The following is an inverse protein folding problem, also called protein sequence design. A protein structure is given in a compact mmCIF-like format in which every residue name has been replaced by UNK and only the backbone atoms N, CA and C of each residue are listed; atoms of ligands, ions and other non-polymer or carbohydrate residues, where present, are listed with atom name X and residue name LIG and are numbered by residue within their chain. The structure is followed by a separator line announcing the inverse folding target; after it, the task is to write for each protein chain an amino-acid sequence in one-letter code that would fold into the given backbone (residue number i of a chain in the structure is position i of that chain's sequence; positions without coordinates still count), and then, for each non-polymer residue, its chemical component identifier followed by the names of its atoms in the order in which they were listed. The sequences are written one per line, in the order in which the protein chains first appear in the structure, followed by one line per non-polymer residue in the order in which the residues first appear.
data_IF_405314547194
#
_entry.id   IF_405314547194
#
_cell.length_a   1.000
_cell.length_b   1.000
_cell.length_c   1.000
_cell.angle_alpha   90.00
_cell.angle_beta   90.00
_cell.angle_gamma   90.00
#
_symmetry.space_group_name_H-M   'P 1'
#
loop_
_entity.id
_entity.type
_entity.pdbx_description
1 polymer ?
#
# COMPACT_ATOMS: atom_id res chain seq x y z
N UNK A 1 18.51 -27.01 -9.31
CA UNK A 1 17.79 -26.40 -7.93
C UNK A 1 17.78 -25.30 -7.76
N UNK A 2 18.53 -24.35 -7.98
CA UNK A 2 18.24 -22.65 -8.08
C UNK A 2 17.07 -22.39 -8.76
N UNK A 3 16.30 -22.63 -10.07
CA UNK A 3 15.13 -22.26 -11.09
C UNK A 3 14.32 -22.43 -10.09
N UNK A 4 14.44 -23.27 -9.50
CA UNK A 4 12.96 -23.98 -8.00
C UNK A 4 12.88 -23.13 -7.01
N UNK A 5 13.91 -22.52 -6.76
CA UNK A 5 14.10 -21.44 -5.40
C UNK A 5 13.64 -20.41 -5.30
N UNK A 6 14.26 -19.42 -7.04
CA UNK A 6 13.48 -18.87 -7.35
C UNK A 6 12.50 -18.59 -7.58
N UNK A 7 11.39 -19.70 -8.18
CA UNK A 7 9.93 -19.97 -8.38
C UNK A 7 9.50 -19.64 -7.21
N UNK A 8 10.03 -20.39 -6.27
CA UNK A 8 9.17 -20.18 -4.90
C UNK A 8 9.25 -18.86 -4.11
N UNK A 9 10.46 -18.40 -4.27
CA UNK A 9 10.67 -17.45 -3.67
C UNK A 9 9.36 -15.97 -4.37
N UNK A 10 9.65 -16.13 -5.80
CA UNK A 10 8.45 -15.28 -6.83
C UNK A 10 6.99 -15.54 -6.36
N UNK A 11 6.67 -16.96 -6.14
CA UNK A 11 5.37 -16.90 -5.80
C UNK A 11 5.17 -16.63 -4.41
N UNK A 12 5.93 -16.74 -3.59
CA UNK A 12 5.50 -15.84 -2.00
C UNK A 12 5.69 -14.94 -2.09
N UNK A 13 6.33 -14.06 -2.69
CA UNK A 13 6.43 -12.63 -2.68
C UNK A 13 5.33 -11.79 -3.71
N UNK A 14 4.75 -13.09 -4.43
CA UNK A 14 3.85 -12.82 -5.39
C UNK A 14 2.14 -12.37 -4.49
N UNK A 15 2.32 -13.74 -3.73
CA UNK A 15 1.03 -13.48 -2.94
C UNK A 15 1.29 -12.24 -1.93
N UNK A 16 2.10 -12.38 -1.59
CA UNK A 16 2.41 -11.22 -0.37
C UNK A 16 1.91 -10.02 -0.98
N UNK A 17 2.19 -9.46 -2.13
CA UNK A 17 2.11 -8.49 -3.21
C UNK A 17 0.40 -8.27 -3.32
N UNK A 18 -0.05 -9.19 -3.75
CA UNK A 18 -1.32 -9.24 -4.16
C UNK A 18 -2.26 -9.31 -2.83
N UNK A 19 -1.88 -9.46 -1.75
CA UNK A 19 -2.66 -9.64 -0.75
C UNK A 19 -2.46 -7.93 0.01
N UNK A 20 -1.42 -7.36 -0.45
CA UNK A 20 -1.21 -6.24 0.21
C UNK A 20 -2.13 -5.33 -0.44
N UNK A 21 -2.33 -5.88 -1.88
CA UNK A 21 -3.38 -4.57 -2.60
C UNK A 21 -4.92 -4.87 -2.24
N UNK A 22 -5.30 -6.67 -1.41
CA UNK A 22 -6.62 -6.41 -1.12
C UNK A 22 -6.33 -5.88 0.48
N UNK A 23 -5.85 -5.56 0.73
CA UNK A 23 -5.46 -4.56 1.59
C UNK A 23 -5.94 -2.97 1.44
N UNK A 24 -5.31 -3.22 1.07
CA UNK A 24 -5.46 -1.36 0.02
C UNK A 24 -6.81 -1.49 -0.22
N UNK A 25 -7.89 -1.99 -1.07
CA UNK A 25 -8.85 -2.28 -1.55
C UNK A 25 -9.98 -2.19 -0.26
N UNK A 26 -9.21 -3.14 0.56
CA UNK A 26 -10.49 -3.11 2.19
C UNK A 26 -10.53 -1.96 2.94
N UNK A 27 -9.69 -1.25 3.24
CA UNK A 27 -9.67 0.10 3.39
C UNK A 27 -10.16 1.22 2.87
N UNK A 28 -10.53 1.23 1.18
CA UNK A 28 -10.72 2.09 0.50
C UNK A 28 -12.29 1.77 0.80
N UNK A 29 -12.98 0.48 0.30
CA UNK A 29 -14.40 0.02 0.78
C UNK A 29 -14.49 0.39 2.41
N UNK A 30 -13.86 0.28 3.44
CA UNK A 30 -14.16 1.09 5.00
C UNK A 30 -14.07 2.44 5.10
N UNK A 31 -13.13 3.59 3.73
CA UNK A 31 -13.95 4.86 3.81
C UNK A 31 -15.20 4.98 3.48
N UNK A 32 -15.72 4.45 2.49
CA UNK A 32 -16.72 4.39 1.99
C UNK A 32 -17.66 4.25 3.07
N UNK A 33 -17.93 2.90 3.70
CA UNK A 33 -18.96 2.52 4.14
C UNK A 33 -19.13 3.33 5.87
N UNK A 34 -17.85 4.35 6.04
CA UNK A 34 -17.50 4.86 7.06
C UNK A 34 -18.60 6.29 7.11
N UNK A 35 -17.97 6.89 5.48
CA UNK A 35 -19.10 7.89 4.61
C UNK A 35 -20.33 7.73 5.20
N UNK A 36 -20.68 6.59 4.62
CA UNK A 36 -22.26 6.24 4.46
C UNK A 36 -23.28 6.17 5.62
N UNK A 37 -22.25 5.56 6.55
CA UNK A 37 -22.62 5.42 8.19
C UNK A 37 -23.29 6.32 8.58
N UNK A 38 -21.93 7.86 8.51
CA UNK A 38 -21.90 9.33 8.77
C UNK A 38 -23.11 9.51 8.39
N UNK A 39 -23.45 9.73 7.10
CA UNK A 39 -24.81 10.25 6.07
C UNK A 39 -25.30 9.76 6.85
N UNK A 40 -26.12 8.45 7.00
CA UNK A 40 -27.24 7.81 6.97
C UNK A 40 -27.85 8.16 8.83
N UNK A 41 -26.68 8.36 9.81
CA UNK A 41 -27.02 8.58 11.19
C UNK A 41 -26.54 10.35 11.16
N UNK A 42 -26.67 11.14 10.09
CA UNK A 42 -26.89 12.65 9.88
C UNK A 42 -25.81 12.77 11.19
N UNK A 43 -24.43 12.27 11.13
CA UNK A 43 -23.67 12.64 12.35
C UNK A 43 -22.66 12.89 11.56
N UNK A 44 -22.03 13.99 10.66
CA UNK A 44 -21.33 14.46 9.99
C UNK A 44 -20.05 15.90 10.78
N UNK A 45 -19.14 15.19 11.30
CA UNK A 45 -18.03 15.84 12.22
C UNK A 45 -16.85 15.70 11.80
N UNK A 46 -15.93 16.87 12.85
CA UNK A 46 -14.35 16.51 12.33
C UNK A 46 -14.01 15.14 12.47
N UNK A 47 -14.53 14.31 13.77
CA UNK A 47 -13.99 13.14 13.90
C UNK A 47 -13.70 12.14 12.90
N UNK A 48 -15.50 12.12 11.79
CA UNK A 48 -14.93 11.64 10.38
C UNK A 48 -14.30 12.05 9.72
N UNK A 49 -14.14 13.02 9.29
CA UNK A 49 -13.05 13.60 8.61
C UNK A 49 -11.51 13.05 9.15
N UNK A 50 -11.23 13.00 10.64
CA UNK A 50 -10.00 12.50 11.13
C UNK A 50 -9.99 11.07 10.83
N UNK A 51 -11.29 10.48 10.66
CA UNK A 51 -11.06 8.76 10.49
C UNK A 51 -10.84 8.31 9.21
N UNK A 52 -11.22 9.38 8.20
CA UNK A 52 -10.51 9.43 6.53
C UNK A 52 -9.32 9.46 6.50
N UNK A 53 -9.17 10.29 7.11
CA UNK A 53 -7.55 11.05 7.06
C UNK A 53 -6.46 9.87 7.41
N UNK A 54 -6.74 9.19 8.98
CA UNK A 54 -6.30 8.07 9.57
C UNK A 54 -6.19 6.69 8.05
N UNK A 55 -7.65 6.62 7.51
CA UNK A 55 -7.80 5.24 6.95
C UNK A 55 -6.89 5.77 5.27
N UNK A 56 -6.80 7.26 4.62
CA UNK A 56 -5.83 7.08 3.85
C UNK A 56 -4.67 6.52 4.15
N UNK A 57 -4.05 7.33 5.10
CA UNK A 57 -2.91 7.09 5.85
C UNK A 57 -2.37 5.82 5.76
N UNK A 58 -3.59 4.85 6.49
CA UNK A 58 -3.03 3.54 6.62
C UNK A 58 -3.04 2.49 5.36
N UNK A 59 -3.85 3.00 4.21
CA UNK A 59 -3.81 2.82 2.71
C UNK A 59 -2.12 3.40 1.91
N UNK A 60 -1.64 3.96 1.94
CA UNK A 60 -0.51 4.74 2.02
C UNK A 60 0.10 3.58 2.62
N UNK A 61 0.40 3.11 3.68
CA UNK A 61 0.95 2.35 4.51
C UNK A 61 1.45 1.03 3.76
N UNK A 62 0.39 0.58 3.46
CA UNK A 62 0.05 -0.65 2.72
C UNK A 62 0.74 -0.83 1.16
N UNK A 63 0.46 0.58 0.60
CA UNK A 63 1.03 0.79 -0.96
C UNK A 63 2.64 0.75 -0.56
N UNK A 64 3.05 1.61 0.88
CA UNK A 64 4.67 1.25 0.84
C UNK A 64 5.32 0.03 0.81
N UNK A 65 4.88 -0.97 1.62
CA UNK A 65 5.07 -2.24 1.57
C UNK A 65 4.96 -3.48 0.45
N UNK A 66 3.90 -2.80 -0.51
CA UNK A 66 3.78 -3.55 -1.65
C UNK A 66 4.94 -3.15 -2.59
N UNK A 67 5.26 -1.63 -2.08
CA UNK A 67 6.21 -1.00 -3.33
C UNK A 67 7.67 -1.83 -2.69
N UNK A 68 8.01 -2.30 -1.72
CA UNK A 68 9.20 -2.78 -1.79
C UNK A 68 9.16 -4.47 -1.69
N UNK A 69 8.25 -5.08 -2.13
CA UNK A 69 8.33 -5.93 -2.54
C UNK A 69 8.47 -6.35 -4.18
N UNK A 70 8.05 -4.99 -4.83
CA UNK A 70 8.04 -4.96 -6.72
C UNK A 70 9.78 -5.14 -6.87
N UNK A 71 10.84 -4.21 -6.52
CA UNK A 71 12.32 -4.43 -7.19
C UNK A 71 12.57 -6.06 -6.58
N UNK A 72 12.08 -6.47 -5.92
CA UNK A 72 12.66 -8.10 -5.84
C UNK A 72 11.98 -8.54 -6.74
N UNK A 73 10.96 -9.40 -6.84
CA UNK A 73 10.16 -9.74 -8.15
C UNK A 73 10.93 -9.61 -9.41
N UNK A 74 10.86 -8.12 -9.78
CA UNK A 74 11.71 -8.07 -10.65
C UNK A 74 12.78 -8.47 -11.22
N UNK A 75 13.86 -8.59 -9.78
CA UNK A 75 15.20 -9.07 -10.02
C UNK A 75 15.04 -10.66 -10.04
N UNK A 76 13.76 -11.08 -9.43
CA UNK A 76 14.13 -12.92 -9.18
C UNK A 76 13.52 -12.94 -10.99
N UNK A 77 12.39 -12.29 -11.52
CA UNK A 77 12.12 -12.66 -12.85
C UNK A 77 13.24 -12.66 -13.59
N UNK A 78 14.45 -11.85 -13.34
CA UNK A 78 15.58 -11.45 -14.57
C UNK A 78 16.61 -12.90 -14.13
N UNK A 79 16.76 -12.98 -12.84
CA UNK A 79 17.67 -14.05 -11.96
C UNK A 79 17.03 -15.56 -13.08
N UNK A 80 15.79 -16.07 -13.03
CA UNK A 80 15.25 -16.99 -13.57
C UNK A 80 15.67 -16.77 -15.48
N UNK A 81 15.01 -15.82 -15.86
CA UNK A 81 15.46 -15.75 -17.05
C UNK A 81 17.15 -15.90 -18.06
N UNK A 82 18.07 -15.12 -16.91
CA UNK A 82 19.43 -15.32 -17.11
C UNK A 82 20.28 -15.99 -16.52
N UNK A 83 19.67 -17.76 -16.08
CA UNK A 83 20.36 -18.74 -15.13
C UNK A 83 21.09 -18.35 -14.50
N UNK A 84 21.26 -17.24 -13.47
CA UNK A 84 21.71 -16.57 -12.61
C UNK A 84 22.28 -17.70 -11.47
N UNK A 85 23.60 -17.41 -10.94
CA UNK A 85 24.18 -18.38 -9.90
C UNK A 85 23.77 -17.80 -8.60
N UNK A 86 22.88 -16.58 -8.85
CA UNK A 86 22.65 -16.06 -7.32
C UNK A 86 21.87 -16.41 -6.25
N UNK A 87 22.13 -16.12 -5.23
CA UNK A 87 21.06 -16.83 -3.84
C UNK A 87 19.81 -16.57 -3.66
N UNK A 88 18.82 -17.53 -3.96
CA UNK A 88 17.38 -17.20 -3.35
C UNK A 88 16.92 -16.72 -1.91
N UNK A 89 16.02 -16.31 -1.99
CA UNK A 89 15.37 -15.76 -0.39
C UNK A 89 16.34 -14.66 0.32
N UNK A 90 16.96 -14.10 -0.69
CA UNK A 90 17.69 -12.49 -0.04
C UNK A 90 16.64 -11.26 0.01
N UNK A 91 15.62 -11.34 0.06
CA UNK A 91 14.53 -10.37 0.11
C UNK A 91 14.40 -9.49 1.17
N UNK A 92 14.84 -9.65 2.35
CA UNK A 92 14.94 -9.04 3.57
C UNK A 92 16.84 -8.19 3.21
N UNK A 93 17.94 -9.21 3.21
CA UNK A 93 19.09 -9.05 2.96
C UNK A 93 19.15 -7.45 1.83
N UNK A 94 18.59 -7.56 0.82
CA UNK A 94 18.60 -6.55 -0.41
C UNK A 94 18.02 -5.70 0.24
N UNK A 95 16.75 -5.63 0.98
CA UNK A 95 15.88 -4.47 1.48
C UNK A 95 16.71 -3.95 2.48
N UNK A 96 17.44 -4.31 3.25
CA UNK A 96 17.89 -4.04 4.33
C UNK A 96 19.06 -2.98 3.60
N UNK A 97 19.71 -3.64 2.74
CA UNK A 97 20.81 -2.45 2.36
C UNK A 97 20.28 -1.05 1.39
N UNK A 98 18.78 -0.87 1.01
CA UNK A 98 18.22 0.33 0.21
C UNK A 98 16.98 0.77 1.18
N UNK A 99 17.03 0.48 2.38
CA UNK A 99 15.66 1.07 3.33
C UNK A 99 15.97 2.48 3.65
N UNK A 100 14.76 2.66 3.55
CA UNK A 100 14.65 4.41 3.57
C UNK A 100 14.45 3.98 6.07
N UNK A 101 15.09 5.62 6.54
CA UNK A 101 14.79 5.61 8.03
C UNK A 101 14.54 7.04 8.31
N UNK A 102 14.10 7.64 9.53
CA UNK A 102 13.95 8.75 9.83
C UNK A 102 12.90 9.33 8.62
N UNK A 103 12.96 10.42 8.68
CA UNK A 103 12.65 11.85 7.60
C UNK A 103 12.45 11.03 5.66
N UNK A 104 13.17 10.50 5.61
CA UNK A 104 13.22 9.78 4.41
C UNK A 104 11.92 8.46 4.46
N UNK A 105 12.10 8.14 5.40
CA UNK A 105 10.96 6.77 5.39
C UNK A 105 9.68 7.83 5.99
N UNK A 106 9.18 8.75 6.59
CA UNK A 106 8.00 9.69 6.19
C UNK A 106 7.81 10.15 5.01
N UNK A 107 8.44 10.68 4.03
CA UNK A 107 8.69 11.66 2.91
C UNK A 107 8.40 10.54 1.85
N UNK A 108 9.03 8.87 2.10
CA UNK A 108 7.82 8.05 1.57
C UNK A 108 6.79 7.84 1.59
N UNK A 109 6.19 7.52 2.81
CA UNK A 109 4.69 7.32 3.32
C UNK A 109 3.43 8.46 2.57
N UNK A 110 4.34 9.64 2.40
CA UNK A 110 4.19 10.78 2.03
C UNK A 110 3.52 10.73 0.62
N UNK A 111 4.86 10.49 -0.41
CA UNK A 111 4.63 9.87 -1.44
C UNK A 111 3.98 8.84 -2.19
N UNK A 112 3.77 7.78 -1.23
CA UNK A 112 2.72 7.13 -1.43
C UNK A 112 1.37 7.42 -1.73
N UNK A 113 0.89 8.30 -0.67
CA UNK A 113 -0.44 8.57 -0.42
C UNK A 113 -1.10 9.25 -1.30
N UNK A 114 -0.06 10.18 -2.18
CA UNK A 114 0.03 11.38 -3.11
C UNK A 114 -0.73 10.26 -4.67
N UNK A 115 -0.15 8.81 -4.86
CA UNK A 115 -0.59 8.34 -5.92
C UNK A 115 -1.57 8.27 -6.30
N UNK A 116 -2.06 8.80 -7.55
CA UNK A 116 -3.53 8.61 -7.98
C UNK A 116 -4.35 7.73 -7.94
N UNK A 117 -3.81 6.45 -7.70
CA UNK A 117 -4.36 5.44 -7.38
C UNK A 117 -4.89 5.26 -5.60
N UNK A 118 -3.95 5.86 -4.85
CA UNK A 118 -4.30 6.07 -3.48
C UNK A 118 -5.39 7.32 -3.33
N UNK A 119 -4.90 8.49 -3.47
CA UNK A 119 -5.31 9.39 -3.31
C UNK A 119 -6.76 9.82 -3.79
N UNK A 120 -6.81 9.51 -5.18
CA UNK A 120 -8.44 9.73 -6.01
C UNK A 120 -9.40 9.29 -4.59
N UNK A 121 -9.28 8.42 -4.43
CA UNK A 121 -10.45 7.73 -3.50
C UNK A 121 -10.68 8.80 -2.11
N UNK A 122 -9.71 8.81 -1.72
CA UNK A 122 -10.00 9.32 -0.47
C UNK A 122 -10.14 10.84 -0.10
N UNK A 123 -9.59 11.66 -1.76
CA UNK A 123 -9.84 12.87 -1.94
C UNK A 123 -11.48 13.21 -1.84
N UNK A 124 -11.90 12.31 -2.96
CA UNK A 124 -13.32 12.18 -3.40
C UNK A 124 -14.26 11.89 -1.66
N UNK A 125 -14.17 11.53 -1.16
CA UNK A 125 -15.03 10.87 0.09
C UNK A 125 -14.45 12.39 0.99
N UNK A 126 -13.32 12.68 1.20
CA UNK A 126 -13.02 14.23 2.27
C UNK A 126 -14.07 15.17 1.65
N UNK A 127 -13.62 15.34 0.41
CA UNK A 127 -14.32 16.31 -0.54
C UNK A 127 -15.82 16.94 -0.34
N UNK A 128 -16.39 14.99 -0.14
CA UNK A 128 -17.86 14.81 -0.42
C UNK A 128 -18.27 15.33 1.05
N UNK A 129 -17.54 14.63 2.11
CA UNK A 129 -17.66 15.10 3.87
C UNK A 129 -17.34 16.91 3.97
N UNK A 130 -16.80 17.23 3.03
CA UNK A 130 -16.41 18.63 3.61
C UNK A 130 -17.73 19.90 2.91
N UNK A 131 -18.50 19.26 2.04
CA UNK A 131 -19.82 19.56 1.16
C UNK A 131 -20.62 19.90 1.84
N UNK A 132 -20.97 18.45 2.92
CA UNK A 132 -21.88 18.10 3.91
C UNK A 132 -21.41 18.87 5.01
N UNK A 133 -20.59 18.96 5.57
CA UNK A 133 -20.09 20.02 6.80
C UNK A 133 -20.12 21.45 6.76
N UNK A 134 -20.22 21.82 5.37
CA UNK A 134 -20.52 23.19 4.68
C UNK A 134 -22.25 23.87 4.49
N UNK A 135 -22.67 22.58 4.20
CA UNK A 135 -24.21 22.57 4.26
C UNK A 135 -25.32 22.98 5.29
#
# INVERSE_FOLDING_TARGET
MKPKEFKTEWCLLQNQFDSYEKHSLYIKLLSVIVLLAAEISDVISIFILLVLVVLWLQDAIWKTFQSRIEPRLLQIEKYISEKSEESAFQFNTEYHKVRFSGISLINEYVRQSMRPTVAFPHIVLILILLIQYLR
#
